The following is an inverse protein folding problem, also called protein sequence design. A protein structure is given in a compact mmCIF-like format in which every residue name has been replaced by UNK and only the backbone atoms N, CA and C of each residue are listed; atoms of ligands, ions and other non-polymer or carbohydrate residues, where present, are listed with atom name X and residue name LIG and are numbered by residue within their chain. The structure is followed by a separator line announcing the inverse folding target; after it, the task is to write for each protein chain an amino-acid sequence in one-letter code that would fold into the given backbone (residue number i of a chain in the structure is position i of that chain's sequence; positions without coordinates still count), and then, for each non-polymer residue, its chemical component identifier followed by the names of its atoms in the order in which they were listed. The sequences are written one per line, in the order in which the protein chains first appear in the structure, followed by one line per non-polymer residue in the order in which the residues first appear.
data_IF_730515331049
#
_entry.id   IF_730515331049
#
_cell.length_a   1.000
_cell.length_b   1.000
_cell.length_c   1.000
_cell.angle_alpha   90.00
_cell.angle_beta   90.00
_cell.angle_gamma   90.00
#
_symmetry.space_group_name_H-M   'P 1'
#
loop_
_entity.id
_entity.type
_entity.pdbx_description
1 polymer ?
#
# COMPACT_ATOMS: atom_id res chain seq x y z
N UNK A 1 -14.41 -13.31 7.85
CA UNK A 1 -13.28 -13.94 8.78
C UNK A 1 -12.72 -12.37 9.12
N UNK A 2 -12.68 -11.49 9.06
CA UNK A 2 -12.23 -10.28 10.07
C UNK A 2 -10.52 -10.28 10.05
N UNK A 3 -9.63 -11.42 9.49
CA UNK A 3 -8.57 -11.18 9.57
C UNK A 3 -7.99 -10.45 8.24
N UNK A 4 -6.90 -9.79 8.53
CA UNK A 4 -6.22 -8.65 7.74
C UNK A 4 -5.00 -9.37 6.43
N UNK A 5 -5.44 -9.17 5.49
CA UNK A 5 -4.78 -10.22 4.31
C UNK A 5 -2.84 -9.84 4.56
N UNK A 6 -2.24 -11.27 4.12
CA UNK A 6 -1.02 -11.31 4.60
C UNK A 6 -0.16 -11.50 3.04
N UNK A 7 0.82 -11.11 3.13
CA UNK A 7 2.24 -11.44 2.23
C UNK A 7 1.28 -11.16 0.99
N UNK A 8 1.49 -10.76 0.32
CA UNK A 8 0.99 -10.86 -1.58
C UNK A 8 0.12 -10.21 -1.62
N UNK A 9 -0.92 -10.81 -0.56
CA UNK A 9 -2.36 -10.32 -1.24
C UNK A 9 -2.59 -8.52 -0.11
N UNK A 10 -1.24 -7.95 0.20
CA UNK A 10 -1.36 -6.72 0.88
C UNK A 10 -0.40 -5.92 -0.02
N UNK A 11 0.12 -6.28 -1.27
CA UNK A 11 0.33 -5.79 -2.06
C UNK A 11 -0.23 -5.88 -3.60
N UNK A 12 -1.49 -6.94 -3.84
CA UNK A 12 -2.76 -6.84 -4.80
C UNK A 12 -3.94 -5.82 -3.94
N UNK A 13 -3.71 -5.57 -3.06
CA UNK A 13 -4.92 -4.70 -2.37
C UNK A 13 -4.62 -3.30 -1.94
N UNK A 14 -5.32 -2.18 -1.80
CA UNK A 14 -5.52 -1.69 -1.12
C UNK A 14 -5.57 -1.60 0.03
N UNK A 15 -5.71 -0.55 1.06
CA UNK A 15 -6.26 -0.43 2.73
C UNK A 15 -7.90 -0.62 2.02
N UNK A 16 -8.52 -1.34 3.25
CA UNK A 16 -9.54 -1.47 3.38
C UNK A 16 -10.19 -2.95 3.51
N UNK A 17 -11.70 -3.27 3.56
CA UNK A 17 -12.56 -4.34 3.56
C UNK A 17 -12.66 -4.93 2.44
N UNK A 18 -12.71 -5.72 2.12
CA UNK A 18 -12.74 -6.64 0.91
C UNK A 18 -13.50 -8.62 0.81
N UNK A 19 -14.71 -8.36 0.30
CA UNK A 19 -15.50 -9.48 0.42
C UNK A 19 -15.50 -9.70 -1.33
N UNK A 20 -16.06 -11.62 -1.01
CA UNK A 20 -15.84 -12.06 -1.98
C UNK A 20 -17.13 -12.06 -3.09
N UNK A 21 -17.19 -12.13 -4.08
CA UNK A 21 -18.68 -12.41 -4.47
C UNK A 21 -19.50 -13.12 -4.05
N UNK A 22 -19.40 -14.19 -3.54
CA UNK A 22 -20.01 -15.25 -2.43
C UNK A 22 -20.67 -14.73 -1.25
N UNK A 23 -20.04 -13.80 -0.63
CA UNK A 23 -20.03 -12.69 0.62
C UNK A 23 -20.90 -12.25 0.92
N UNK A 24 -20.60 -11.33 -0.53
CA UNK A 24 -21.80 -10.05 -0.97
C UNK A 24 -23.05 -10.50 -0.79
N UNK A 25 -23.59 -11.67 -1.62
CA UNK A 25 -24.74 -12.14 -1.93
C UNK A 25 -25.26 -12.54 -0.78
N UNK A 26 -24.52 -13.45 -0.02
CA UNK A 26 -24.56 -14.10 1.58
C UNK A 26 -25.15 -12.89 2.20
N UNK A 27 -24.79 -11.46 2.31
CA UNK A 27 -24.85 -10.50 3.49
C UNK A 27 -26.24 -9.70 2.73
N UNK A 28 -27.15 -10.19 1.85
CA UNK A 28 -27.37 -9.13 0.70
C UNK A 28 -26.89 -7.67 0.12
N UNK A 29 -25.64 -7.94 -0.29
CA UNK A 29 -25.32 -6.86 -0.61
C UNK A 29 -25.32 -6.82 -1.81
N UNK A 30 -24.81 -5.83 -2.99
CA UNK A 30 -24.96 -5.48 -4.25
C UNK A 30 -23.66 -4.57 -4.77
N UNK A 31 -23.17 -5.50 -5.56
CA UNK A 31 -21.73 -4.30 -5.92
C UNK A 31 -22.25 -3.32 -7.25
N UNK A 32 -21.73 -2.49 -7.02
CA UNK A 32 -22.13 -0.90 -7.52
C UNK A 32 -21.57 -1.26 -9.26
N UNK A 33 -22.49 -0.48 -10.23
CA UNK A 33 -22.33 -0.76 -11.29
C UNK A 33 -21.05 0.10 -11.80
N UNK A 34 -20.08 -0.95 -12.53
CA UNK A 34 -18.57 -0.29 -12.83
C UNK A 34 -17.73 -0.82 -12.18
N UNK A 35 -17.83 -1.09 -10.66
CA UNK A 35 -16.89 -2.06 -9.51
C UNK A 35 -15.78 -2.59 -10.34
N UNK A 36 -14.68 -2.91 -9.90
CA UNK A 36 -13.91 -3.83 -10.47
C UNK A 36 -13.26 -4.88 -9.55
N UNK A 37 -13.04 -6.16 -9.52
CA UNK A 37 -12.79 -6.99 -9.00
C UNK A 37 -11.22 -7.38 -8.83
N UNK A 38 -10.71 -7.08 -7.65
CA UNK A 38 -9.18 -7.72 -7.21
C UNK A 38 -9.08 -8.60 -7.06
N UNK A 39 -8.00 -9.37 -7.49
CA UNK A 39 -7.38 -10.77 -7.46
C UNK A 39 -6.39 -11.01 -6.02
N UNK A 40 -6.97 -11.96 -5.12
CA UNK A 40 -6.14 -12.33 -4.13
C UNK A 40 -5.71 -14.00 -4.28
N UNK A 41 -4.43 -14.12 -3.40
CA UNK A 41 -3.87 -15.15 -4.02
C UNK A 41 -3.90 -15.76 -2.41
N UNK A 42 -4.29 -16.99 -2.75
CA UNK A 42 -4.41 -18.20 -1.40
C UNK A 42 -3.27 -18.94 -1.30
N UNK A 43 -2.37 -19.30 -0.45
CA UNK A 43 -1.54 -19.90 -0.50
C UNK A 43 -1.40 -20.69 0.64
N UNK A 44 -1.61 -22.14 0.53
CA UNK A 44 -1.40 -23.38 1.52
C UNK A 44 -0.18 -24.29 1.75
N UNK A 45 0.57 -25.22 1.93
CA UNK A 45 1.51 -25.77 2.07
C UNK A 45 0.78 -26.91 3.29
N UNK A 46 0.30 -28.66 2.21
CA UNK A 46 -0.42 -29.12 2.58
C UNK A 46 0.94 -30.17 2.37
N UNK A 47 1.09 -31.09 3.44
CA UNK A 47 1.79 -32.10 3.92
C UNK A 47 1.06 -33.30 4.00
N UNK A 48 1.85 -34.27 3.27
CA UNK A 48 1.02 -35.39 3.49
C UNK A 48 1.78 -36.52 3.20
N UNK A 49 1.66 -37.91 3.69
CA UNK A 49 2.66 -38.68 4.13
C UNK A 49 2.28 -39.65 3.05
N UNK A 50 3.70 -39.84 2.57
CA UNK A 50 3.53 -40.73 1.14
C UNK A 50 3.79 -42.42 1.88
N UNK A 51 2.50 -42.79 1.57
CA UNK A 51 2.20 -45.00 1.73
C UNK A 51 3.35 -45.52 1.61
N UNK A 52 4.18 -45.29 0.21
CA UNK A 52 5.23 -46.10 -0.04
C UNK A 52 6.32 -45.84 0.77
N UNK A 53 7.22 -44.76 1.11
CA UNK A 53 7.71 -44.31 1.27
C UNK A 53 8.26 -43.62 2.65
N UNK A 54 6.90 -43.59 3.29
CA UNK A 54 7.00 -42.88 4.56
C UNK A 54 7.29 -41.29 4.88
N UNK A 55 7.95 -40.97 3.48
CA UNK A 55 8.30 -39.37 3.38
C UNK A 55 7.13 -38.02 3.41
N UNK A 56 7.00 -37.18 4.30
CA UNK A 56 6.40 -35.94 4.00
C UNK A 56 6.71 -35.47 3.08
N UNK A 57 5.63 -35.47 1.97
CA UNK A 57 5.78 -34.89 1.18
C UNK A 57 5.06 -33.96 1.08
N UNK A 58 5.75 -32.23 0.61
CA UNK A 58 4.99 -30.77 0.76
C UNK A 58 4.17 -30.69 -0.76
N UNK A 59 2.83 -30.49 -0.59
CA UNK A 59 2.52 -29.95 -1.66
C UNK A 59 2.00 -28.79 -1.67
N UNK A 60 2.22 -28.13 -2.53
CA UNK A 60 1.77 -26.53 -2.51
C UNK A 60 0.24 -26.42 -2.92
N UNK A 61 -1.01 -25.85 -2.40
CA UNK A 61 -2.23 -24.86 -2.57
C UNK A 61 -2.32 -23.76 -3.31
N UNK A 62 -1.70 -23.52 -4.50
CA UNK A 62 -2.15 -22.12 -4.95
C UNK A 62 -3.39 -22.05 -5.73
N UNK A 63 -4.47 -20.73 -4.98
CA UNK A 63 -5.72 -20.40 -5.54
C UNK A 63 -5.82 -19.21 -5.48
N UNK A 64 -6.53 -18.69 -7.19
CA UNK A 64 -6.87 -17.56 -7.10
C UNK A 64 -8.85 -16.94 -6.37
N UNK A 65 -8.56 -16.05 -6.39
CA UNK A 65 -10.10 -15.51 -5.81
C UNK A 65 -10.03 -14.18 -6.03
N UNK A 66 -11.17 -13.79 -6.77
CA UNK A 66 -11.56 -12.92 -6.79
C UNK A 66 -12.68 -12.03 -5.70
N UNK A 67 -12.23 -11.08 -4.91
CA UNK A 67 -12.79 -9.92 -4.25
C UNK A 67 -13.03 -8.53 -4.71
N UNK A 68 -13.88 -8.17 -4.25
CA UNK A 68 -13.90 -6.21 -4.56
C UNK A 68 -14.38 -5.59 -3.18
N UNK A 69 -13.94 -4.17 -3.35
CA UNK A 69 -13.54 -3.39 -2.20
C UNK A 69 -15.55 -2.74 -1.68
N UNK A 70 -15.37 -3.38 -0.29
CA UNK A 70 -16.53 -2.92 0.33
C UNK A 70 -17.14 -1.43 -0.12
N UNK A 71 -16.32 -0.54 -0.21
CA UNK A 71 -16.80 1.08 -1.20
C UNK A 71 -17.62 0.67 -1.97
N UNK A 72 -17.11 -0.67 -2.49
CA UNK A 72 -18.05 -0.93 -3.91
C UNK A 72 -18.76 -1.71 -3.98
N UNK A 73 -19.44 -2.05 -3.03
CA UNK A 73 -20.59 -2.65 -2.69
C UNK A 73 -21.44 -1.62 -1.74
N UNK A 74 -22.89 -1.90 -1.77
CA UNK A 74 -23.98 -1.53 -1.13
C UNK A 74 -25.01 -2.39 -0.42
N UNK A 75 -25.33 -1.57 0.38
CA UNK A 75 -26.39 -2.71 1.64
C UNK A 75 -25.55 -3.58 2.64
N UNK A 76 -24.16 -2.99 3.04
CA UNK A 76 -23.30 -4.02 3.81
C UNK A 76 -22.53 -2.78 4.17
N UNK A 77 -22.40 -2.49 5.75
CA UNK A 77 -21.86 -1.58 6.52
C UNK A 77 -20.30 -2.16 6.83
N UNK A 78 -19.56 -1.71 6.76
CA UNK A 78 -18.07 -1.32 7.61
C UNK A 78 -18.22 -2.08 9.06
N UNK A 79 -17.49 -3.51 9.14
CA UNK A 79 -17.17 -3.98 10.82
C UNK A 79 -15.94 -3.20 11.29
N UNK A 80 -15.24 -2.38 10.43
CA UNK A 80 -14.07 -2.00 10.85
C UNK A 80 -14.93 -0.83 12.11
N UNK A 81 -14.35 -1.38 13.44
CA UNK A 81 -14.56 0.03 14.29
C UNK A 81 -13.01 0.79 14.19
N UNK A 82 -13.54 1.91 13.72
CA UNK A 82 -12.36 2.71 13.94
C UNK A 82 -12.21 3.15 15.17
N UNK A 83 -11.14 3.04 15.68
CA UNK A 83 -10.41 3.15 16.77
C UNK A 83 -9.81 4.32 16.62
N UNK A 84 -10.60 5.81 16.67
CA UNK A 84 -9.36 7.28 17.58
C UNK A 84 -8.18 6.66 18.29
N UNK A 85 -7.14 7.52 18.33
CA UNK A 85 -5.93 6.81 18.98
C UNK A 85 -5.45 8.62 19.48
N UNK A 86 -4.73 8.67 20.84
CA UNK A 86 -3.70 9.93 21.06
C UNK A 86 -2.83 9.82 20.44
N UNK A 87 -2.66 10.42 19.09
CA UNK A 87 -1.75 10.68 17.67
C UNK A 87 -1.56 12.07 17.94
N UNK A 88 -0.16 12.84 18.41
CA UNK A 88 0.13 13.95 18.14
C UNK A 88 1.25 14.26 16.41
N UNK A 89 0.66 15.35 16.56
CA UNK A 89 1.41 16.01 15.51
C UNK A 89 3.21 15.97 15.76
N UNK A 90 4.11 15.77 14.56
CA UNK A 90 5.94 15.40 14.62
C UNK A 90 5.85 16.68 13.52
N UNK A 91 5.85 17.93 14.51
CA UNK A 91 6.13 19.24 13.79
C UNK A 91 7.30 19.26 12.53
N UNK A 92 8.44 18.94 12.99
CA UNK A 92 9.17 18.35 11.12
C UNK A 92 8.39 17.80 10.58
N UNK A 93 7.82 16.54 10.51
CA UNK A 93 7.26 16.03 9.33
C UNK A 93 6.18 16.64 8.90
N UNK A 94 5.10 17.60 10.20
CA UNK A 94 4.18 18.27 9.35
C UNK A 94 4.48 19.43 8.74
N UNK A 95 5.93 19.71 8.88
CA UNK A 95 6.57 20.84 7.84
C UNK A 95 6.90 20.64 7.21
N UNK A 96 7.02 19.14 6.55
CA UNK A 96 7.85 18.86 5.35
C UNK A 96 6.36 19.20 4.42
N UNK A 97 5.45 18.36 5.07
CA UNK A 97 4.03 17.90 4.19
C UNK A 97 3.40 19.24 3.60
N UNK A 98 3.47 19.96 4.84
CA UNK A 98 2.42 21.88 4.22
C UNK A 98 3.54 22.13 3.13
N UNK A 99 4.82 22.22 3.59
CA UNK A 99 5.84 23.24 2.02
C UNK A 99 5.78 22.44 1.21
N UNK A 100 5.43 21.30 1.37
CA UNK A 100 5.33 20.43 -0.23
C UNK A 100 4.14 20.79 -1.03
N UNK A 101 3.00 20.71 0.01
CA UNK A 101 1.56 21.23 -0.57
C UNK A 101 1.70 22.80 -0.99
N UNK A 102 2.11 23.35 -0.33
CA UNK A 102 2.22 25.00 -0.51
C UNK A 102 3.04 25.16 -1.66
N UNK A 103 3.78 24.26 -2.16
CA UNK A 103 4.72 24.09 -3.60
C UNK A 103 4.21 23.91 -4.42
N UNK A 104 3.83 22.51 -3.99
CA UNK A 104 3.38 21.34 -5.51
C UNK A 104 1.84 22.02 -5.74
N UNK A 105 1.01 22.91 -5.25
CA UNK A 105 -0.52 22.43 -5.56
C UNK A 105 -1.12 21.68 -5.51
N UNK A 106 -0.42 20.54 -4.18
CA UNK A 106 -1.63 18.94 -4.31
C UNK A 106 -2.71 19.26 -3.56
N UNK A 107 -3.76 18.72 -3.78
CA UNK A 107 -4.89 18.94 -2.74
C UNK A 107 -4.16 17.47 -1.53
N UNK A 108 -4.61 17.67 -0.28
CA UNK A 108 -4.41 16.93 0.68
C UNK A 108 -5.77 16.87 1.17
N UNK A 109 -6.35 15.46 1.14
CA UNK A 109 -7.80 15.50 1.83
C UNK A 109 -7.49 14.32 2.91
N UNK A 110 -8.54 14.45 3.81
CA UNK A 110 -8.59 13.42 5.17
C UNK A 110 -9.91 12.67 4.66
N UNK A 111 -9.67 10.88 4.32
CA UNK A 111 -10.83 10.52 3.88
C UNK A 111 -10.63 9.29 5.43
N UNK A 112 -12.07 8.68 5.64
CA UNK A 112 -11.90 7.16 6.77
C UNK A 112 -11.22 5.88 6.62
N UNK A 113 -10.49 5.76 5.32
CA UNK A 113 -10.26 4.17 5.14
C UNK A 113 -9.25 4.08 4.73
N UNK A 114 -8.23 4.98 3.50
CA UNK A 114 -7.11 4.02 2.68
C UNK A 114 -6.22 5.54 2.66
N UNK A 115 -4.95 5.44 2.60
CA UNK A 115 -3.80 6.32 2.14
C UNK A 115 -3.59 6.22 0.65
N UNK A 116 -3.60 6.90 0.09
CA UNK A 116 -3.17 6.35 -1.71
C UNK A 116 -3.22 8.08 -2.23
N UNK A 117 -2.23 8.09 -3.49
CA UNK A 117 -2.63 9.04 -4.32
C UNK A 117 -3.29 8.88 -5.94
N UNK A 118 -4.20 9.89 -5.72
CA UNK A 118 -4.97 9.51 -7.59
C UNK A 118 -4.53 10.67 -8.48
N UNK A 119 -3.89 10.85 -9.48
CA UNK A 119 -3.34 11.39 -10.51
C UNK A 119 -3.99 11.88 -10.88
N UNK A 120 -5.38 11.26 -11.28
CA UNK A 120 -6.38 12.12 -12.20
C UNK A 120 -6.91 12.83 -11.08
N UNK A 121 -6.56 14.30 -10.98
CA UNK A 121 -7.06 15.15 -10.16
C UNK A 121 -6.27 15.32 -8.87
N UNK A 122 -4.49 14.92 -9.14
CA UNK A 122 -4.09 15.59 -8.02
C UNK A 122 -3.89 15.82 -6.32
N UNK A 123 -4.29 14.82 -6.28
CA UNK A 123 -5.13 14.37 -5.25
C UNK A 123 -4.20 13.33 -4.03
N UNK A 124 -3.52 13.92 -2.87
CA UNK A 124 -3.48 12.84 -1.86
C UNK A 124 -4.31 12.82 -1.07
N UNK A 125 -4.76 11.62 -0.82
CA UNK A 125 -5.87 11.08 0.53
C UNK A 125 -5.41 10.36 1.37
N UNK A 126 -5.35 10.67 2.98
CA UNK A 126 -4.96 9.89 4.02
C UNK A 126 -6.64 10.01 4.91
N UNK A 127 -6.71 8.75 5.71
CA UNK A 127 -6.87 8.77 7.28
C UNK A 127 -6.65 10.02 8.12
N UNK A 128 -7.10 10.02 9.07
CA UNK A 128 -7.24 10.93 10.23
C UNK A 128 -6.12 10.68 10.67
N UNK A 129 -5.05 11.65 11.21
CA UNK A 129 -4.19 11.19 12.22
C UNK A 129 -4.49 10.47 12.96
N UNK A 130 -6.09 10.04 13.68
CA UNK A 130 -5.84 9.51 15.21
C UNK A 130 -6.65 8.15 14.87
N UNK A 131 -6.70 7.50 13.68
CA UNK A 131 -7.29 6.24 13.09
C UNK A 131 -5.95 5.56 13.19
N UNK A 132 -4.93 5.94 12.38
CA UNK A 132 -3.29 5.05 12.65
C UNK A 132 -2.87 4.65 14.06
N UNK A 133 -2.02 3.99 13.64
CA UNK A 133 -1.82 2.99 15.06
C UNK A 133 -0.72 3.92 15.52
N UNK A 134 -0.35 4.59 14.98
CA UNK A 134 1.36 5.44 15.41
C UNK A 134 1.21 7.12 14.83
N UNK A 135 1.18 8.21 15.36
CA UNK A 135 1.79 9.24 14.47
C UNK A 135 2.67 8.94 13.21
N UNK A 136 3.97 8.19 13.81
CA UNK A 136 4.96 7.41 12.71
C UNK A 136 4.68 6.83 12.16
N UNK A 137 3.40 6.29 12.07
CA UNK A 137 2.80 5.54 10.86
C UNK A 137 1.88 6.63 9.51
N UNK A 138 1.40 7.29 10.66
CA UNK A 138 0.61 8.06 9.85
C UNK A 138 1.46 8.82 8.48
N UNK A 139 2.85 9.28 9.58
CA UNK A 139 3.95 10.41 8.51
C UNK A 139 4.61 9.36 7.76
N UNK A 140 4.61 8.39 8.02
CA UNK A 140 5.19 7.22 6.97
C UNK A 140 4.29 6.83 5.85
N UNK A 141 3.22 6.65 6.07
CA UNK A 141 1.86 6.43 4.94
C UNK A 141 2.03 8.27 4.06
N UNK A 142 2.01 9.34 4.64
CA UNK A 142 2.26 10.51 4.28
C UNK A 142 2.65 10.36 3.09
N UNK A 143 4.03 10.32 3.91
CA UNK A 143 5.54 9.97 3.12
C UNK A 143 5.66 9.67 1.96
N UNK A 144 5.23 8.56 1.96
CA UNK A 144 4.87 7.30 0.83
C UNK A 144 3.87 7.67 -0.16
N UNK A 145 3.09 8.12 -0.14
CA UNK A 145 1.75 9.19 -1.28
C UNK A 145 2.39 10.45 -1.57
N UNK A 146 3.24 11.04 -0.64
CA UNK A 146 3.75 12.44 -1.53
C UNK A 146 4.74 12.05 -2.36
N UNK A 147 5.80 11.08 -2.37
CA UNK A 147 6.69 10.26 -2.95
C UNK A 147 6.21 10.02 -4.51
N UNK A 148 5.02 9.35 -4.30
CA UNK A 148 4.45 8.95 -5.91
C UNK A 148 3.93 10.26 -6.38
N UNK A 149 2.39 11.18 -5.87
CA UNK A 149 2.57 12.41 -6.21
C UNK A 149 3.98 13.02 -6.98
N UNK A 150 4.99 13.28 -6.65
CA UNK A 150 6.07 13.58 -7.25
C UNK A 150 6.17 12.73 -8.52
N UNK A 151 5.79 11.74 -8.96
CA UNK A 151 5.63 11.36 -10.44
C UNK A 151 4.67 11.96 -11.47
N UNK A 152 3.87 13.02 -11.41
CA UNK A 152 3.05 13.41 -11.85
C UNK A 152 3.42 14.39 -12.80
N UNK A 153 2.87 14.08 -13.91
CA UNK A 153 3.12 14.87 -14.86
C UNK A 153 3.94 15.91 -15.30
N UNK A 154 3.46 17.03 -14.78
CA UNK A 154 3.95 18.68 -14.16
C UNK A 154 4.70 18.29 -13.34
N UNK A 155 5.05 17.57 -12.70
CA UNK A 155 6.86 17.39 -11.68
C UNK A 155 7.65 16.57 -12.18
N UNK A 156 7.81 15.28 -11.91
CA UNK A 156 8.86 14.34 -12.11
C UNK A 156 8.31 13.66 -13.28
N UNK A 157 7.33 13.43 -13.60
CA UNK A 157 6.97 12.64 -14.92
C UNK A 157 7.07 11.31 -15.04
N UNK A 158 6.90 10.71 -13.92
CA UNK A 158 7.43 9.00 -13.68
C UNK A 158 6.25 8.05 -14.27
N UNK A 159 5.04 8.54 -13.58
CA UNK A 159 3.91 7.82 -13.16
C UNK A 159 3.21 8.10 -14.80
N UNK A 160 3.44 6.41 -15.43
CA UNK A 160 2.62 6.47 -16.60
C UNK A 160 1.29 5.76 -16.87
N UNK A 161 0.73 6.12 -17.66
CA UNK A 161 -0.63 5.39 -18.00
C UNK A 161 -0.78 4.20 -18.01
N UNK A 162 0.30 3.44 -18.00
CA UNK A 162 -0.04 2.11 -18.43
C UNK A 162 0.90 1.07 -17.41
N UNK A 163 0.56 2.06 -16.49
CA UNK A 163 1.22 1.61 -14.59
C UNK A 163 -0.12 0.97 -13.99
N UNK A 164 -0.31 -0.27 -14.42
CA UNK A 164 -1.26 -0.62 -13.55
C UNK A 164 -1.16 -2.10 -12.93
N UNK A 165 -1.92 -1.97 -11.47
CA UNK A 165 -1.83 -2.72 -10.41
C UNK A 165 -1.22 -3.94 -10.93
N UNK A 166 0.12 -4.55 -10.37
CA UNK A 166 0.59 -5.88 -10.57
C UNK A 166 1.16 -6.18 -11.98
N UNK A 167 1.41 -5.19 -12.96
CA UNK A 167 3.35 -5.46 -13.86
C UNK A 167 4.50 -4.70 -13.19
N UNK A 168 5.26 -4.94 -13.95
CA UNK A 168 6.43 -4.00 -13.42
C UNK A 168 6.76 -2.82 -13.48
N UNK A 169 5.91 -2.19 -13.66
CA UNK A 169 6.37 -0.70 -13.71
C UNK A 169 5.68 -0.43 -12.93
N UNK A 170 4.32 -0.61 -12.03
CA UNK A 170 3.86 0.12 -10.98
C UNK A 170 4.75 -0.59 -9.88
N UNK A 171 5.57 -2.19 -9.96
CA UNK A 171 6.22 -2.75 -8.67
C UNK A 171 7.88 -1.42 -8.69
N UNK A 172 7.88 -1.34 -9.42
CA UNK A 172 9.34 -0.29 -10.07
C UNK A 172 8.76 1.31 -8.94
N UNK A 173 7.44 1.86 -9.08
CA UNK A 173 6.84 2.44 -8.19
C UNK A 173 6.71 3.08 -6.70
N UNK A 174 6.03 1.48 -6.69
CA UNK A 174 5.99 1.37 -4.83
C UNK A 174 7.12 1.06 -4.68
N UNK A 175 8.22 0.52 -5.18
CA UNK A 175 9.72 0.62 -4.57
C UNK A 175 10.46 1.73 -4.83
N UNK A 176 9.99 2.82 -5.40
CA UNK A 176 10.63 4.11 -5.20
C UNK A 176 9.45 4.61 -3.89
N UNK A 177 8.52 4.43 -3.92
CA UNK A 177 7.68 5.26 -2.36
C UNK A 177 8.33 4.90 -1.58
N UNK A 178 8.46 3.38 -1.58
CA UNK A 178 8.83 2.56 0.14
C UNK A 178 10.46 3.35 0.69
N UNK A 179 11.11 3.72 -0.36
CA UNK A 179 12.43 4.19 -0.49
C UNK A 179 12.32 5.06 0.12
N UNK A 180 12.06 6.01 -0.82
CA UNK A 180 11.80 7.42 -0.46
C UNK A 180 11.13 8.07 0.39
N UNK A 181 9.74 7.25 0.80
CA UNK A 181 9.07 7.39 2.32
C UNK A 181 10.35 6.88 3.25
N UNK A 182 11.04 5.67 3.46
CA UNK A 182 12.09 5.90 4.67
C UNK A 182 13.35 6.26 4.44
N UNK A 183 13.91 6.98 3.38
CA UNK A 183 14.79 8.52 3.41
C UNK A 183 13.94 9.55 4.34
N UNK A 184 12.49 10.26 3.97
CA UNK A 184 11.64 10.97 4.43
C UNK A 184 11.73 10.90 5.77
N UNK A 185 11.74 9.74 6.30
CA UNK A 185 11.54 9.56 8.07
C UNK A 185 12.78 9.61 8.67
N UNK A 186 13.65 9.49 7.59
CA UNK A 186 15.18 9.36 8.22
C UNK A 186 15.59 10.96 8.47
N UNK A 187 14.97 11.76 7.54
CA UNK A 187 15.63 13.03 7.58
C UNK A 187 14.61 13.70 8.61
N UNK A 188 13.30 13.75 8.54
CA UNK A 188 12.43 13.84 10.01
C UNK A 188 12.94 13.60 11.50
N UNK A 189 13.52 12.71 11.22
CA UNK A 189 13.88 11.74 12.30
C UNK A 189 13.09 10.93 13.41
N UNK A 190 12.11 10.48 12.41
CA UNK A 190 11.22 9.30 13.03
C UNK A 190 12.04 8.30 13.27
N UNK A 191 11.11 7.74 14.72
CA UNK A 191 11.50 6.26 14.99
C UNK A 191 10.66 5.26 13.63
N UNK A 192 11.57 4.55 13.26
CA UNK A 192 11.02 3.66 12.05
C UNK A 192 10.76 2.43 13.04
N UNK A 193 11.53 1.80 13.69
CA UNK A 193 11.40 0.46 14.46
C UNK A 193 10.34 -0.09 14.21
N UNK A 194 8.98 -0.15 14.65
CA UNK A 194 7.59 -0.38 14.56
C UNK A 194 7.28 -0.38 13.21
N UNK A 195 7.54 0.49 12.41
CA UNK A 195 7.38 0.46 10.80
C UNK A 195 8.01 -0.50 9.91
N UNK A 196 9.44 -0.44 10.50
CA UNK A 196 10.55 -1.16 9.83
C UNK A 196 10.24 -2.95 9.16
N UNK A 197 9.74 -3.46 10.96
CA UNK A 197 9.08 -4.67 10.46
C UNK A 197 8.46 -4.86 9.62
N UNK A 198 7.51 -4.43 9.02
CA UNK A 198 6.42 -4.02 7.89
C UNK A 198 7.47 -3.64 6.86
N UNK A 199 8.07 -2.80 6.85
CA UNK A 199 9.07 -2.79 5.89
C UNK A 199 10.08 -3.86 4.95
N UNK A 200 10.63 -4.38 6.11
CA UNK A 200 11.04 -5.61 5.32
C UNK A 200 10.89 -6.70 5.15
N UNK A 201 9.35 -7.18 5.49
CA UNK A 201 8.64 -8.31 5.13
C UNK A 201 8.39 -7.40 3.68
N UNK A 202 7.67 -6.32 3.32
CA UNK A 202 7.73 -5.55 1.95
C UNK A 202 9.05 -5.68 0.68
N UNK A 203 10.15 -5.44 1.68
CA UNK A 203 11.35 -5.72 0.95
C UNK A 203 11.78 -7.10 0.36
N UNK A 204 11.73 -7.78 1.32
CA UNK A 204 11.65 -9.19 0.89
C UNK A 204 11.34 -9.74 -0.15
N UNK A 205 10.09 -9.08 0.21
CA UNK A 205 8.46 -9.81 -1.23
C UNK A 205 9.68 -9.67 -2.30
N UNK A 206 9.18 -7.67 -2.54
CA UNK A 206 9.51 -7.29 -3.42
C UNK A 206 11.18 -7.91 -3.85
N UNK A 207 12.22 -8.36 -2.99
CA UNK A 207 13.44 -9.07 -3.89
C UNK A 207 13.05 -10.50 -4.30
N UNK A 208 11.82 -11.12 -3.80
CA UNK A 208 11.49 -11.75 -4.36
C UNK A 208 10.37 -12.12 -5.75
N UNK A 209 10.08 -10.91 -5.63
CA UNK A 209 8.70 -10.96 -7.04
C UNK A 209 9.66 -10.21 -8.04
N UNK A 210 11.15 -9.92 -7.68
CA UNK A 210 12.11 -9.10 -8.50
C UNK A 210 13.14 -10.02 -9.50
N UNK A 211 12.82 -11.02 -8.94
CA UNK A 211 13.65 -12.43 -8.67
C UNK A 211 15.62 -12.09 -8.68
N UNK A 212 16.08 -10.62 -7.93
CA UNK A 212 17.46 -10.86 -7.78
C UNK A 212 17.95 -9.60 -8.64
N UNK A 213 16.57 -9.32 -9.77
CA UNK A 213 17.11 -7.90 -10.68
C UNK A 213 17.54 -6.72 -9.73
N UNK A 214 18.82 -6.26 -8.97
CA UNK A 214 19.51 -5.44 -8.62
C UNK A 214 19.52 -4.23 -9.63
N UNK A 215 19.69 -4.34 -10.45
CA UNK A 215 19.31 -3.07 -11.21
C UNK A 215 18.02 -2.20 -11.17
N UNK A 216 17.06 -2.87 -11.14
CA UNK A 216 15.44 -2.76 -10.66
C UNK A 216 15.56 -1.54 -9.24
N UNK A 217 16.05 -2.47 -7.88
CA UNK A 217 16.60 -1.58 -6.40
C UNK A 217 17.06 -0.35 -7.10
N UNK A 218 18.43 -0.29 -7.56
CA UNK A 218 19.40 0.73 -7.97
C UNK A 218 18.46 1.65 -8.62
N UNK A 219 17.92 1.34 -9.56
CA UNK A 219 16.80 2.11 -10.65
C UNK A 219 15.76 3.11 -9.72
N UNK A 220 14.92 2.58 -8.56
CA UNK A 220 13.77 2.84 -7.71
C UNK A 220 14.64 4.03 -6.81
N UNK A 221 15.84 3.36 -6.30
CA UNK A 221 16.62 4.34 -5.42
C UNK A 221 16.96 5.45 -5.90
N UNK A 222 17.27 5.02 -7.08
CA UNK A 222 17.84 7.12 -7.53
C UNK A 222 17.19 7.80 -8.13
N UNK A 223 15.46 7.12 -8.35
CA UNK A 223 14.08 8.04 -8.23
C UNK A 223 13.49 8.43 -7.05
N UNK A 224 13.50 7.19 -5.79
CA UNK A 224 13.23 8.01 -4.61
C UNK A 224 13.90 9.19 -3.85
N UNK A 225 15.26 9.49 -4.47
CA UNK A 225 16.61 10.20 -4.12
C UNK A 225 16.10 11.42 -4.90
N UNK A 226 15.61 11.34 -6.18
CA UNK A 226 14.96 12.58 -6.56
C UNK A 226 13.37 13.15 -6.34
N UNK A 227 13.04 12.35 -6.05
CA UNK A 227 11.76 12.18 -5.14
C UNK A 227 11.76 12.93 -4.34
N UNK A 228 12.63 12.64 -3.31
CA UNK A 228 12.84 12.97 -1.59
C UNK A 228 13.29 14.50 -1.95
N UNK A 229 14.81 15.04 -3.16
CA UNK A 229 14.78 16.09 -2.96
C UNK A 229 14.20 17.21 -3.62
N UNK A 230 13.02 16.91 -4.44
CA UNK A 230 12.07 17.64 -4.71
C UNK A 230 11.17 18.16 -3.69
N UNK A 231 10.63 17.52 -3.05
CA UNK A 231 9.68 16.94 -1.73
C UNK A 231 10.71 18.26 -1.26
N UNK A 232 11.91 18.08 -0.36
CA UNK A 232 12.71 19.29 0.78
C UNK A 232 13.03 20.12 0.18
N UNK A 233 12.91 20.78 -1.19
CA UNK A 233 13.44 21.93 -2.05
C UNK A 233 12.46 22.45 -1.91
#
# INVERSE_FOLDING_TARGET
TQKPYRGINRLLLDSGEYLTFKQIQDLNGKIKKGAKSHVVVFYKKLEFEDEATDEIVIKTLLRYYRVFSLSDVEGIDSKQVIKERENYSIGKCQEVIDNYIDKSGITFQNEEVSAYYRPAGDIVVLPKLSQFTSSQHYYASAFHELVHSTGHKDRLNRLTATAHFGNKEYSREELTAEIGSSILCNVTNIDTTDIMDNSAAYIQSWLKALKGDINMVLVAAAKAEKAVEYILK
#
